data_IF_380210067537
#
_entry.id   IF_380210067537
#
_cell.length_a   1.000
_cell.length_b   1.000
_cell.length_c   1.000
_cell.angle_alpha   90.00
_cell.angle_beta   90.00
_cell.angle_gamma   90.00
#
_symmetry.space_group_name_H-M   'P 1'
#
loop_
_entity.id
_entity.type
_entity.pdbx_description
1 polymer ?
#
# COMPACT_ATOMS: atom_id res chain seq x y z
N UNK A 1 -6.76 17.98 9.35
CA UNK A 1 -5.65 17.52 8.33
C UNK A 1 -6.14 16.32 7.90
N UNK A 2 -6.52 15.63 6.67
CA UNK A 2 -6.99 14.20 6.33
C UNK A 2 -5.13 13.77 5.57
N UNK A 3 -4.38 12.21 6.23
CA UNK A 3 -3.19 11.88 5.64
C UNK A 3 -3.61 10.71 4.99
N UNK A 4 -3.51 11.08 3.43
CA UNK A 4 -3.97 9.47 2.42
C UNK A 4 -2.34 9.27 2.41
N UNK A 5 -2.34 7.79 2.50
CA UNK A 5 -1.23 6.87 2.74
C UNK A 5 -1.21 5.78 1.61
N UNK A 6 -0.57 6.08 0.71
CA UNK A 6 -0.66 5.70 -0.92
C UNK A 6 0.40 3.97 -0.82
N UNK A 7 -0.09 2.67 -0.94
CA UNK A 7 0.68 1.81 -0.72
C UNK A 7 0.94 1.07 -1.96
N UNK A 8 1.90 0.95 -2.60
CA UNK A 8 1.78 -0.33 -3.99
C UNK A 8 2.26 -1.84 -3.21
N UNK A 9 1.24 -2.64 -3.29
CA UNK A 9 1.48 -3.87 -2.91
C UNK A 9 1.87 -5.16 -3.76
N UNK A 10 2.75 -5.41 -3.48
CA UNK A 10 3.02 -6.56 -4.67
C UNK A 10 3.49 -7.96 -3.77
N UNK A 11 2.21 -8.70 -3.88
CA UNK A 11 1.79 -9.71 -3.56
C UNK A 11 2.40 -10.53 -2.59
N UNK A 12 2.39 -10.00 -1.16
CA UNK A 12 2.84 -11.15 0.13
C UNK A 12 1.79 -10.45 0.94
N UNK A 13 0.95 -11.23 1.55
CA UNK A 13 -0.15 -10.85 2.12
C UNK A 13 0.27 -10.92 3.73
N UNK A 14 1.31 -11.12 4.03
CA UNK A 14 2.07 -11.21 5.88
C UNK A 14 2.75 -9.94 5.85
N UNK A 15 3.48 -9.21 4.83
CA UNK A 15 3.80 -8.40 4.91
C UNK A 15 2.88 -6.55 5.13
N UNK A 16 1.59 -7.03 3.93
CA UNK A 16 0.94 -5.43 4.55
C UNK A 16 -0.12 -5.60 5.63
N UNK A 17 -0.26 -6.83 6.26
CA UNK A 17 -0.78 -7.46 7.89
C UNK A 17 0.47 -6.53 9.08
N UNK A 18 1.61 -6.55 8.57
CA UNK A 18 2.84 -5.73 9.47
C UNK A 18 2.82 -4.68 9.15
N UNK A 19 2.77 -4.07 7.89
CA UNK A 19 2.87 -2.35 7.83
C UNK A 19 1.30 -2.24 8.23
N UNK A 20 0.64 -2.60 7.78
CA UNK A 20 -0.80 -2.09 8.21
C UNK A 20 -0.84 -1.86 9.76
N UNK A 21 -0.17 -2.92 10.70
CA UNK A 21 -0.15 -2.56 12.19
C UNK A 21 1.08 -1.38 12.48
N UNK A 22 2.17 -1.36 12.06
CA UNK A 22 3.34 -0.75 12.04
C UNK A 22 2.70 0.97 12.00
N UNK A 23 1.70 1.16 11.00
CA UNK A 23 1.23 2.28 10.51
C UNK A 23 0.11 2.98 11.72
N UNK A 24 -0.51 2.19 12.13
CA UNK A 24 -1.24 2.19 12.55
C UNK A 24 -1.00 2.05 13.63
N UNK A 25 -0.13 1.94 14.55
CA UNK A 25 0.60 2.01 15.80
C UNK A 25 0.96 3.58 16.02
N UNK A 26 1.71 3.97 14.47
CA UNK A 26 2.37 5.49 14.78
C UNK A 26 1.49 6.35 14.87
N UNK A 27 0.14 6.50 13.89
CA UNK A 27 -1.06 7.07 13.70
C UNK A 27 -1.67 7.35 14.66
N UNK A 28 -1.95 6.00 15.98
CA UNK A 28 -2.57 5.67 16.49
C UNK A 28 -2.13 7.42 17.59
N UNK A 29 -0.76 7.99 17.72
CA UNK A 29 -0.32 8.70 18.71
C UNK A 29 0.03 9.81 17.81
N UNK A 30 -1.16 10.38 16.56
CA UNK A 30 -0.78 11.49 15.98
C UNK A 30 -2.71 11.70 15.58
N UNK A 31 -2.86 13.04 15.76
CA UNK A 31 -4.35 13.84 15.79
C UNK A 31 -4.78 14.32 14.47
N UNK A 32 -4.38 12.95 13.53
CA UNK A 32 -4.51 13.22 12.18
C UNK A 32 -5.77 11.79 11.83
N UNK A 33 -6.67 12.51 10.68
CA UNK A 33 -7.37 11.69 10.40
C UNK A 33 -6.45 11.09 9.26
N UNK A 34 -6.62 9.50 8.70
CA UNK A 34 -5.91 8.97 8.00
C UNK A 34 -6.23 7.93 6.89
N UNK A 35 -5.93 7.79 5.78
CA UNK A 35 -6.92 6.57 5.15
C UNK A 35 -5.18 5.75 4.25
N UNK A 36 -5.67 4.60 4.46
CA UNK A 36 -4.42 3.40 4.07
C UNK A 36 -5.16 2.92 2.38
N UNK A 37 -4.91 3.24 1.53
CA UNK A 37 -4.95 2.87 0.02
C UNK A 37 -3.78 1.93 -0.01
N UNK A 38 -4.59 0.27 -0.25
CA UNK A 38 -3.45 -0.06 -1.47
C UNK A 38 -3.68 -0.49 -2.83
N UNK A 39 -3.06 -0.37 -3.25
CA UNK A 39 -3.04 -0.59 -4.63
C UNK A 39 -2.55 -1.59 -5.34
N UNK A 40 -2.79 -2.59 -5.94
CA UNK A 40 -2.12 -4.17 -6.80
C UNK A 40 -1.50 -2.72 -7.92
N UNK A 41 -0.40 -3.33 -8.01
CA UNK A 41 0.47 -3.10 -8.98
C UNK A 41 -0.18 -3.68 -10.34
N UNK A 42 -0.44 -4.55 -9.90
CA UNK A 42 -1.14 -5.48 -11.25
C UNK A 42 -0.37 -5.84 -12.13
N UNK A 43 1.03 -6.47 -11.57
CA UNK A 43 2.11 -6.51 -12.18
C UNK A 43 2.65 -8.30 -12.29
N UNK A 44 1.36 -8.76 -12.46
CA UNK A 44 1.17 -10.42 -13.30
C UNK A 44 1.25 -10.20 -14.72
N UNK A 45 0.94 -9.22 -15.41
CA UNK A 45 0.40 -9.27 -16.72
C UNK A 45 0.82 -7.86 -17.70
N UNK A 46 2.09 -8.15 -18.10
CA UNK A 46 2.11 -7.39 -19.56
C UNK A 46 3.23 -6.06 -19.60
N UNK A 47 4.77 -6.09 -19.33
CA UNK A 47 5.78 -5.72 -19.80
C UNK A 47 5.35 -5.97 -21.42
N UNK A 48 4.70 -5.77 -22.08
CA UNK A 48 4.43 -5.91 -23.46
C UNK A 48 5.76 -5.18 -24.10
N UNK A 49 6.42 -6.09 -24.47
CA UNK A 49 7.76 -5.25 -25.82
C UNK A 49 8.35 -6.61 -26.08
N UNK A 50 8.25 -7.54 -27.23
CA UNK A 50 8.55 -7.66 -28.28
C UNK A 50 7.78 -7.74 -29.54
N UNK A 51 6.67 -7.34 -30.64
CA UNK A 51 6.10 -6.99 -31.46
C UNK A 51 7.69 -6.68 -32.40
N UNK A 52 8.11 -7.31 -32.79
CA UNK A 52 8.38 -7.49 -34.40
C UNK A 52 8.34 -8.37 -34.62
#
# INVERSE_FOLDING_TARGET
MLLSIVVPVYNEEENIANFYKAVTDVMSGLTYDYELIFVDDGSSDSSSMNKS
#
